data_IF_154563283644
#
_entry.id   IF_154563283644
#
_cell.length_a   1.000
_cell.length_b   1.000
_cell.length_c   1.000
_cell.angle_alpha   90.00
_cell.angle_beta   90.00
_cell.angle_gamma   90.00
#
_symmetry.space_group_name_H-M   'P 1'
#
loop_
_entity.id
_entity.type
_entity.pdbx_description
1 polymer ?
#
# COMPACT_ATOMS: atom_id res chain seq x y z
N UNK A 1 65.68 -19.58 1.00
CA UNK A 1 64.70 -19.04 -0.07
C UNK A 1 63.19 -18.94 0.14
N UNK A 2 62.46 -18.19 0.67
CA UNK A 2 61.16 -18.24 0.85
C UNK A 2 60.71 -18.54 -0.46
N UNK A 3 59.21 -19.37 -0.20
CA UNK A 3 58.01 -19.36 -1.40
C UNK A 3 57.06 -19.42 -0.17
N UNK A 4 56.12 -18.41 0.16
CA UNK A 4 54.53 -18.71 1.11
C UNK A 4 53.73 -18.52 -0.19
N UNK A 5 52.65 -19.59 -0.79
CA UNK A 5 52.49 -19.43 -1.63
C UNK A 5 50.87 -18.58 -0.92
N UNK A 6 50.59 -17.61 -1.50
CA UNK A 6 49.77 -16.47 -1.14
C UNK A 6 48.35 -16.88 -2.16
N UNK A 7 47.14 -17.25 -1.42
CA UNK A 7 45.86 -17.48 -1.70
C UNK A 7 45.43 -15.98 -1.74
N UNK A 8 45.42 -15.89 -2.97
CA UNK A 8 44.10 -14.47 -3.33
C UNK A 8 42.85 -14.89 -3.26
N UNK A 9 42.15 -14.67 -2.26
CA UNK A 9 40.68 -14.06 -2.44
C UNK A 9 40.41 -13.23 -2.96
N UNK A 10 40.19 -13.41 -3.95
CA UNK A 10 39.06 -12.20 -4.78
C UNK A 10 37.78 -12.07 -4.13
N UNK A 11 37.48 -11.34 -3.04
CA UNK A 11 36.65 -10.91 -2.33
C UNK A 11 35.57 -9.74 -3.81
N UNK A 12 34.79 -9.99 -4.19
CA UNK A 12 34.64 -9.33 -5.45
C UNK A 12 33.53 -8.83 -4.67
N UNK A 13 33.65 -7.26 -4.02
CA UNK A 13 32.72 -6.89 -3.46
C UNK A 13 31.42 -6.91 -4.53
N UNK A 14 30.60 -7.11 -4.42
CA UNK A 14 29.11 -6.91 -4.72
C UNK A 14 28.97 -5.45 -4.49
N UNK A 15 28.95 -4.81 -4.89
CA UNK A 15 28.03 -3.44 -4.21
C UNK A 15 26.47 -3.83 -4.23
N UNK A 16 26.07 -4.82 -3.46
CA UNK A 16 24.99 -4.41 -3.51
C UNK A 16 24.03 -2.49 -3.60
N UNK A 17 23.46 -2.95 -4.54
CA UNK A 17 22.64 -1.57 -5.01
C UNK A 17 21.54 -1.87 -3.94
N UNK A 18 21.58 -1.01 -2.66
CA UNK A 18 20.42 -0.90 -1.85
C UNK A 18 19.10 -0.86 -2.65
N UNK A 19 18.84 -2.10 -3.04
CA UNK A 19 17.72 -1.96 -3.97
C UNK A 19 16.65 -1.34 -2.93
N UNK A 20 15.96 -0.34 -3.22
CA UNK A 20 15.14 0.82 -3.08
C UNK A 20 13.70 -0.69 -2.40
N UNK A 21 13.48 -0.83 -1.20
CA UNK A 21 12.72 -1.60 -0.49
C UNK A 21 10.88 -1.25 -0.68
N UNK A 22 10.19 -2.12 -1.55
CA UNK A 22 9.14 -2.16 -1.60
C UNK A 22 8.54 -1.76 -0.28
N UNK A 23 7.96 -0.60 -0.03
CA UNK A 23 7.17 -0.04 1.31
C UNK A 23 5.53 -0.16 1.01
N UNK A 24 4.55 -0.19 1.48
CA UNK A 24 3.70 0.46 1.71
C UNK A 24 3.18 1.15 2.23
N UNK A 25 2.01 2.15 1.50
CA UNK A 25 1.44 3.30 2.27
C UNK A 25 0.08 3.37 2.04
N UNK A 26 -0.84 3.72 2.58
CA UNK A 26 -2.31 3.93 3.06
C UNK A 26 -2.52 5.23 3.30
N UNK A 27 -3.53 5.69 2.52
CA UNK A 27 -4.14 6.91 2.79
C UNK A 27 -4.96 7.26 3.02
N UNK A 28 -5.58 7.74 4.29
CA UNK A 28 -7.47 7.95 4.24
C UNK A 28 -7.29 9.55 4.47
N UNK A 29 -8.57 9.89 3.28
CA UNK A 29 -9.08 11.49 3.74
C UNK A 29 -10.33 11.24 3.24
N UNK A 30 -10.60 12.17 4.37
CA UNK A 30 -12.27 12.62 4.63
C UNK A 30 -12.01 13.86 4.69
N UNK A 31 -11.35 14.50 3.69
CA UNK A 31 -11.87 15.91 3.48
C UNK A 31 -13.25 16.42 2.44
N UNK A 32 -13.82 15.72 1.78
CA UNK A 32 -14.75 16.24 0.99
C UNK A 32 -16.22 16.47 2.21
N UNK A 33 -16.11 15.28 3.27
CA UNK A 33 -17.15 15.51 4.39
C UNK A 33 -16.75 16.18 5.34
N UNK A 34 -15.47 16.71 5.19
CA UNK A 34 -14.75 17.33 7.01
C UNK A 34 -14.71 15.87 8.18
N UNK A 35 -14.30 14.72 8.01
CA UNK A 35 -14.64 13.78 8.39
C UNK A 35 -13.22 14.01 9.60
N UNK A 36 -13.37 14.13 10.47
CA UNK A 36 -11.87 14.49 11.59
C UNK A 36 -11.39 13.02 11.55
N UNK A 37 -10.40 12.56 11.84
CA UNK A 37 -9.88 11.58 11.61
C UNK A 37 -8.43 11.10 13.20
N UNK A 38 -8.98 9.69 13.49
CA UNK A 38 -7.45 9.69 14.32
C UNK A 38 -7.52 8.23 14.47
N UNK A 39 -5.96 7.94 14.71
CA UNK A 39 -5.53 6.64 14.43
C UNK A 39 -5.10 6.25 15.52
N UNK A 40 -5.08 4.90 16.26
CA UNK A 40 -3.90 4.12 16.92
C UNK A 40 -2.78 3.81 16.32
N UNK A 41 -1.88 3.93 17.30
CA UNK A 41 -0.31 3.65 17.25
C UNK A 41 -0.72 2.25 16.76
N UNK A 42 0.40 1.83 15.51
CA UNK A 42 1.03 0.20 15.60
C UNK A 42 2.06 0.34 15.29
N UNK A 43 2.66 -1.22 15.62
CA UNK A 43 3.86 -1.04 15.48
C UNK A 43 4.86 -1.25 13.89
N UNK A 44 6.05 -1.00 13.98
CA UNK A 44 6.38 -0.62 12.62
C UNK A 44 5.29 -0.10 11.20
N UNK A 45 4.30 0.93 11.94
CA UNK A 45 3.71 2.14 11.08
C UNK A 45 3.57 2.88 11.69
N UNK A 46 4.11 4.07 10.70
CA UNK A 46 4.49 5.48 10.92
C UNK A 46 3.21 5.97 10.81
N UNK A 47 2.25 6.60 11.32
CA UNK A 47 0.99 7.46 10.94
C UNK A 47 1.44 8.99 10.93
N UNK A 48 0.87 9.62 10.11
CA UNK A 48 0.83 11.15 10.18
C UNK A 48 -0.12 11.53 9.12
N UNK A 49 0.13 13.15 9.43
CA UNK A 49 -0.82 13.63 8.25
C UNK A 49 -0.41 13.96 7.18
N UNK A 50 -1.23 14.23 5.83
CA UNK A 50 -0.79 14.38 4.40
C UNK A 50 -0.34 16.35 5.14
N UNK A 51 1.39 16.30 4.95
CA UNK A 51 1.64 17.41 5.69
C UNK A 51 2.08 18.29 4.09
N UNK A 52 1.56 17.39 2.70
CA UNK A 52 1.58 18.69 1.28
C UNK A 52 0.19 19.54 1.38
N UNK A 53 -0.35 19.35 2.72
CA UNK A 53 -1.70 20.62 2.14
C UNK A 53 -1.57 21.06 3.48
N UNK A 54 -2.68 22.06 3.08
CA UNK A 54 -2.76 23.17 4.52
C UNK A 54 -3.33 22.74 5.83
N UNK A 55 -2.91 23.45 6.66
CA UNK A 55 -2.95 23.14 8.26
C UNK A 55 -4.51 22.67 8.54
N UNK A 56 -5.64 23.98 7.94
CA UNK A 56 -6.61 23.09 8.27
C UNK A 56 -7.22 22.51 7.98
N UNK A 57 -7.01 21.61 6.84
CA UNK A 57 -7.64 20.59 6.26
C UNK A 57 -6.56 19.21 6.47
N UNK A 58 -5.88 19.72 7.48
CA UNK A 58 -4.71 17.83 8.20
C UNK A 58 -5.95 17.52 9.03
N UNK A 59 -6.53 17.42 9.99
CA UNK A 59 -6.77 16.86 10.68
C UNK A 59 -8.29 15.57 9.70
N UNK A 60 -8.52 15.75 8.83
CA UNK A 60 -9.32 15.07 8.01
C UNK A 60 -8.53 14.18 7.01
N UNK A 61 -7.15 13.94 7.32
CA UNK A 61 -6.28 12.74 6.81
C UNK A 61 -5.39 12.30 7.48
N UNK A 62 -5.09 11.07 7.30
CA UNK A 62 -4.03 9.82 7.86
C UNK A 62 -3.23 9.60 6.94
N UNK A 63 -2.14 9.30 7.02
CA UNK A 63 -1.23 8.51 5.92
C UNK A 63 -0.70 7.57 6.93
N UNK A 64 -0.41 5.61 6.20
CA UNK A 64 -0.06 4.84 7.03
C UNK A 64 1.18 4.66 5.94
N UNK A 65 2.92 4.69 6.79
CA UNK A 65 3.49 4.37 5.94
C UNK A 65 4.81 3.17 7.08
N UNK A 66 4.12 2.29 6.24
CA UNK A 66 5.00 0.85 6.44
C UNK A 66 6.73 1.01 6.54
N UNK A 67 7.09 1.11 8.10
CA UNK A 67 8.67 1.74 8.04
C UNK A 67 9.41 -0.04 8.48
N UNK A 68 9.22 -0.84 6.94
CA UNK A 68 9.73 -2.01 6.46
C UNK A 68 9.34 -2.42 5.04
N UNK A 69 10.48 -3.24 4.75
CA UNK A 69 10.21 -3.79 3.26
C UNK A 69 9.38 -5.12 3.37
N UNK A 70 8.34 -4.94 2.57
CA UNK A 70 7.58 -6.26 2.23
C UNK A 70 8.04 -7.24 1.72
N UNK A 71 8.08 -8.49 2.12
CA UNK A 71 8.62 -9.27 1.66
C UNK A 71 7.87 -10.06 0.13
N UNK A 72 8.31 -11.26 -1.06
CA UNK A 72 7.32 -11.65 -1.50
C UNK A 72 6.39 -12.88 -1.09
N UNK A 73 6.41 -13.18 -0.05
CA UNK A 73 5.33 -13.59 0.58
C UNK A 73 4.42 -13.02 1.31
N UNK A 74 2.86 -13.33 0.92
CA UNK A 74 1.73 -12.87 1.23
C UNK A 74 1.69 -12.73 3.07
N UNK A 75 1.41 -11.24 3.29
CA UNK A 75 1.16 -11.00 4.29
C UNK A 75 -0.02 -9.91 4.48
N UNK A 76 -1.09 -10.21 5.94
CA UNK A 76 -1.84 -9.45 6.01
C UNK A 76 -1.68 -8.00 6.84
N UNK A 77 -1.52 -7.12 5.92
CA UNK A 77 -1.57 -5.45 7.17
C UNK A 77 -2.63 -5.33 7.37
N UNK A 78 -2.82 -4.54 8.20
CA UNK A 78 -4.47 -3.62 8.75
C UNK A 78 -4.07 -2.26 9.24
N UNK A 79 -5.19 -1.62 9.20
CA UNK A 79 -5.00 -0.11 9.53
C UNK A 79 -6.00 0.43 10.39
N UNK A 80 -6.19 0.39 11.43
CA UNK A 80 -7.31 0.85 12.26
C UNK A 80 -7.08 2.43 12.56
N UNK A 81 -8.96 3.53 12.07
CA UNK A 81 -8.99 4.57 12.73
C UNK A 81 -10.10 4.52 12.96
N UNK A 82 -10.08 6.09 13.50
CA UNK A 82 -12.08 6.25 14.39
C UNK A 82 -12.13 7.76 13.67
N UNK A 83 -13.22 7.68 13.27
CA UNK A 83 -13.67 9.31 12.86
C UNK A 83 -14.47 9.61 13.60
N UNK A 84 -14.52 11.67 14.07
CA UNK A 84 -15.06 12.09 15.04
C UNK A 84 -16.74 12.49 14.59
N UNK A 85 -16.50 12.64 12.82
CA UNK A 85 -17.93 13.06 12.45
C UNK A 85 -17.73 12.12 11.72
N UNK A 86 -19.25 11.62 11.27
CA UNK A 86 -19.84 10.84 9.90
C UNK A 86 -19.67 11.69 8.66
N UNK A 87 -19.53 10.57 7.87
CA UNK A 87 -19.77 10.84 6.05
C UNK A 87 -18.80 9.93 5.28
N UNK A 88 -18.30 10.35 4.49
CA UNK A 88 -17.70 9.15 3.26
C UNK A 88 -15.71 9.90 3.74
N UNK A 89 -15.05 8.94 3.75
CA UNK A 89 -13.86 8.36 3.62
C UNK A 89 -13.18 8.00 1.97
N UNK A 90 -12.27 8.46 1.45
CA UNK A 90 -11.37 7.97 -0.05
C UNK A 90 -10.20 7.31 0.72
N UNK A 91 -10.13 5.86 0.59
CA UNK A 91 -8.58 4.62 0.96
C UNK A 91 -8.26 4.72 -0.16
N UNK A 92 -6.87 5.40 -0.18
CA UNK A 92 -5.56 5.12 -1.20
C UNK A 92 -4.97 4.12 -0.84
N UNK A 93 -4.67 3.14 -1.58
CA UNK A 93 -3.28 1.74 -1.20
C UNK A 93 -2.18 1.96 -2.41
N UNK A 94 -1.22 2.39 -1.90
CA UNK A 94 -0.32 2.69 -3.02
C UNK A 94 1.11 2.28 -2.49
N UNK A 95 2.52 1.90 -3.18
CA UNK A 95 3.72 1.71 -2.66
C UNK A 95 4.15 3.51 -2.00
N UNK A 96 5.30 2.94 -1.38
CA UNK A 96 5.90 4.18 -0.29
C UNK A 96 6.73 5.05 -1.49
N UNK A 97 6.58 6.52 -1.33
CA UNK A 97 7.48 7.67 -2.11
C UNK A 97 8.88 7.37 -2.32
N UNK A 98 9.69 7.19 -3.05
CA UNK A 98 11.36 7.32 -3.23
C UNK A 98 11.34 8.92 -4.61
N UNK A 99 12.70 9.42 -3.89
CA UNK A 99 12.91 10.45 -4.33
C UNK A 99 13.11 10.04 -5.79
N UNK A 100 13.76 9.24 -6.60
CA UNK A 100 14.02 8.35 -8.11
C UNK A 100 12.79 7.55 -8.45
N UNK A 101 12.23 7.63 -9.56
CA UNK A 101 10.41 7.29 -9.60
C UNK A 101 11.02 5.33 -9.79
N UNK A 102 11.96 5.43 -10.56
CA UNK A 102 12.80 4.31 -10.55
C UNK A 102 12.87 2.49 -9.04
N UNK A 103 12.62 3.90 -8.33
CA UNK A 103 13.10 3.04 -7.03
C UNK A 103 11.55 3.02 -6.31
N UNK A 104 10.55 3.50 -7.03
CA UNK A 104 9.25 3.16 -6.81
C UNK A 104 9.07 1.81 -6.77
N UNK A 105 8.88 0.64 -6.01
CA UNK A 105 8.64 -0.29 -6.46
C UNK A 105 7.37 -0.59 -6.03
N UNK A 106 7.03 -1.79 -6.87
CA UNK A 106 5.57 -2.42 -7.53
C UNK A 106 5.34 -3.40 -6.00
N UNK A 107 4.16 -3.13 -5.51
CA UNK A 107 3.29 -4.59 -4.40
C UNK A 107 2.34 -4.59 -4.91
N UNK A 108 2.10 -5.94 -4.72
CA UNK A 108 0.87 -6.30 -4.97
C UNK A 108 -0.30 -6.55 -3.66
N UNK A 109 -1.71 -6.12 -3.99
CA UNK A 109 -3.03 -6.46 -2.99
C UNK A 109 -3.82 -7.17 -3.05
N UNK A 110 -4.30 -7.80 -2.27
CA UNK A 110 -5.39 -8.45 -2.72
C UNK A 110 -6.62 -8.39 -1.18
N UNK A 111 -7.57 -8.99 -1.19
CA UNK A 111 -8.80 -9.01 -0.27
C UNK A 111 -8.92 -7.86 0.62
N UNK A 112 -9.50 -6.88 0.12
CA UNK A 112 -9.73 -5.59 1.46
C UNK A 112 -10.90 -6.21 1.90
N UNK A 113 -11.12 -6.14 3.60
CA UNK A 113 -12.01 -6.16 4.29
C UNK A 113 -11.90 -4.79 5.46
N UNK A 114 -13.23 -4.66 5.78
CA UNK A 114 -13.24 -3.92 6.84
C UNK A 114 -14.19 -4.47 8.34
N UNK A 115 -13.28 -4.62 9.28
CA UNK A 115 -13.72 -5.32 10.75
C UNK A 115 -14.07 -6.87 10.38
N UNK A 116 -13.14 -7.09 9.80
CA UNK A 116 -13.17 -8.61 9.30
C UNK A 116 -14.22 -8.95 8.33
N UNK A 117 -15.15 -8.20 7.32
CA UNK A 117 -16.04 -8.43 6.49
C UNK A 117 -15.42 -8.16 5.19
N UNK A 118 -15.55 -8.63 4.00
CA UNK A 118 -15.13 -8.57 2.83
C UNK A 118 -15.51 -6.93 2.49
N UNK A 119 -14.77 -5.93 1.67
CA UNK A 119 -15.24 -4.92 1.21
C UNK A 119 -16.11 -5.32 -0.28
N UNK A 120 -17.44 -5.20 -0.60
CA UNK A 120 -17.61 -4.60 -1.79
C UNK A 120 -16.80 -4.92 -2.89
N UNK A 121 -16.84 -5.99 -3.93
CA UNK A 121 -15.93 -6.73 -4.80
C UNK A 121 -14.40 -6.67 -4.42
N UNK A 122 -14.32 -6.66 -3.20
CA UNK A 122 -12.79 -6.79 -2.94
C UNK A 122 -12.13 -7.95 -3.36
N UNK A 123 -12.50 -8.62 -4.07
CA UNK A 123 -11.51 -10.08 -4.98
C UNK A 123 -10.89 -9.30 -6.80
N UNK A 124 -12.16 -8.24 -6.77
CA UNK A 124 -12.31 -7.51 -7.89
C UNK A 124 -11.99 -7.71 -9.03
N UNK A 125 -13.24 -9.04 -9.01
CA UNK A 125 -13.89 -9.52 -9.79
C UNK A 125 -15.08 -8.62 -11.04
N UNK A 126 -15.09 -7.96 -10.40
CA UNK A 126 -16.34 -7.29 -11.41
C UNK A 126 -15.84 -6.19 -12.13
N UNK A 127 -15.09 -5.96 -12.99
CA UNK A 127 -14.76 -4.91 -13.86
C UNK A 127 -15.80 -4.20 -14.86
N UNK A 128 -15.17 -2.75 -15.00
CA UNK A 128 -16.49 -1.83 -15.84
C UNK A 128 -15.30 -2.03 -17.22
N UNK A 129 -16.11 -0.92 -18.06
CA UNK A 129 -15.58 -1.37 -19.48
C UNK A 129 -14.08 -0.59 -19.64
N UNK A 130 -13.71 -0.07 -18.73
CA UNK A 130 -12.25 0.60 -18.69
C UNK A 130 -11.16 -0.36 -17.75
N UNK A 131 -11.86 -1.58 -17.54
CA UNK A 131 -10.92 -2.79 -16.74
C UNK A 131 -10.71 -2.24 -15.56
N UNK A 132 -10.74 -0.88 -14.66
CA UNK A 132 -11.10 -0.94 -13.82
C UNK A 132 -12.09 -1.84 -12.56
N UNK A 133 -11.92 -2.15 -11.86
CA UNK A 133 -13.11 -2.65 -10.88
C UNK A 133 -13.49 -2.31 -10.25
N UNK A 134 -14.81 -1.96 -10.27
CA UNK A 134 -16.01 -1.57 -9.54
C UNK A 134 -16.14 -0.99 -8.62
N UNK A 135 -16.75 0.16 -8.00
CA UNK A 135 -16.37 0.71 -6.84
C UNK A 135 -14.99 1.07 -6.61
N UNK A 136 -14.08 0.56 -7.11
CA UNK A 136 -12.39 0.87 -7.22
C UNK A 136 -12.08 2.35 -8.27
N UNK A 137 -11.15 2.71 -7.76
CA UNK A 137 -10.57 4.05 -9.16
C UNK A 137 -8.77 3.60 -8.96
N UNK A 138 -8.55 3.15 -10.29
CA UNK A 138 -6.75 2.96 -10.48
C UNK A 138 -6.31 4.49 -10.95
N UNK A 139 -5.36 5.05 -10.31
CA UNK A 139 -4.77 5.98 -11.09
C UNK A 139 -3.43 5.55 -12.06
N UNK A 140 -3.18 6.39 -13.02
CA UNK A 140 -2.25 6.08 -13.93
C UNK A 140 -2.10 4.36 -14.42
N UNK A 141 -0.91 4.06 -14.04
CA UNK A 141 -0.60 2.30 -14.81
C UNK A 141 -1.17 1.34 -13.53
N UNK A 142 -2.00 1.30 -12.39
CA UNK A 142 -2.38 0.76 -12.06
C UNK A 142 -3.42 -0.60 -12.68
N UNK A 143 -3.36 -1.03 -12.41
CA UNK A 143 -3.97 -2.68 -13.00
C UNK A 143 -4.45 -3.94 -12.32
N UNK A 144 -5.74 -4.29 -12.63
CA UNK A 144 -6.10 -6.12 -12.05
C UNK A 144 -5.62 -6.77 -12.47
N UNK A 145 -5.30 -8.18 -11.82
CA UNK A 145 -4.32 -9.07 -11.71
C UNK A 145 -5.55 -10.19 -11.70
N UNK A 146 -6.14 -10.53 -13.01
CA UNK A 146 -6.94 -11.72 -12.95
C UNK A 146 -6.48 -13.12 -11.96
N UNK A 147 -5.72 -13.34 -11.73
CA UNK A 147 -4.72 -14.99 -10.91
C UNK A 147 -3.83 -13.99 -10.23
N UNK A 148 -3.32 -12.73 -9.90
CA UNK A 148 -2.17 -12.26 -9.50
C UNK A 148 -2.27 -12.84 -7.82
N UNK A 149 -3.16 -13.11 -7.20
CA UNK A 149 -3.45 -12.61 -5.49
C UNK A 149 -3.19 -14.27 -5.12
N UNK A 150 -3.09 -14.70 -4.19
CA UNK A 150 -3.19 -16.10 -3.70
C UNK A 150 -3.96 -16.73 -3.53
N UNK A 151 -3.64 -18.17 -3.90
CA UNK A 151 -4.76 -19.16 -4.57
C UNK A 151 -5.67 -18.80 -5.90
N UNK A 152 -4.72 -18.29 -6.87
CA UNK A 152 -5.34 -17.52 -8.19
C UNK A 152 -6.21 -16.20 -8.18
N UNK A 153 -6.08 -15.63 -6.92
CA UNK A 153 -7.57 -14.33 -6.74
C UNK A 153 -7.01 -13.61 -7.35
N UNK A 154 -8.45 -12.62 -7.63
CA UNK A 154 -8.08 -11.33 -8.11
C UNK A 154 -7.06 -10.75 -7.17
N UNK A 155 -5.84 -9.85 -8.01
CA UNK A 155 -5.35 -8.72 -7.00
C UNK A 155 -5.08 -7.70 -8.06
N UNK A 156 -4.59 -6.68 -7.39
CA UNK A 156 -4.46 -5.12 -8.12
C UNK A 156 -2.80 -4.74 -8.22
N UNK A 157 -1.94 -4.65 -9.45
CA UNK A 157 -0.72 -3.72 -9.09
C UNK A 157 -0.39 -2.77 -8.97
N UNK A 158 0.39 -2.16 -7.71
CA UNK A 158 0.40 -0.46 -7.72
C UNK A 158 1.65 -0.48 -6.89
N UNK A 159 2.14 1.22 -7.09
CA UNK A 159 3.23 1.67 -6.18
C UNK A 159 3.15 3.12 -5.93
N UNK A 160 3.86 3.90 -5.55
CA UNK A 160 3.49 5.41 -5.04
C UNK A 160 2.44 6.34 -6.49
N UNK A 161 3.47 5.81 -7.54
CA UNK A 161 2.50 6.75 -8.34
C UNK A 161 1.05 6.09 -9.13
N UNK A 162 1.19 4.98 -9.43
CA UNK A 162 -0.13 3.83 -9.42
C UNK A 162 -0.28 3.40 -8.60
N UNK A 163 -1.58 4.19 -7.70
CA UNK A 163 -2.66 3.47 -6.58
C UNK A 163 -3.78 3.00 -7.21
N UNK A 164 -4.26 2.21 -6.23
CA UNK A 164 -5.70 1.95 -6.12
C UNK A 164 -6.54 2.70 -4.80
N UNK A 165 -7.81 3.35 -5.26
CA UNK A 165 -8.51 3.60 -3.98
C UNK A 165 -10.13 3.31 -4.15
N UNK A 166 -10.96 3.16 -2.97
CA UNK A 166 -12.07 3.20 -2.97
C UNK A 166 -12.90 4.27 -1.96
N UNK A 167 -13.63 4.49 -2.18
CA UNK A 167 -14.97 5.24 -1.13
C UNK A 167 -15.59 4.27 0.46
N UNK A 168 -15.56 5.00 1.42
CA UNK A 168 -16.50 4.30 2.46
C UNK A 168 -16.62 5.60 3.50
N UNK A 169 -18.31 4.65 3.81
CA UNK A 169 -19.03 5.22 4.82
C UNK A 169 -18.94 5.08 5.65
N UNK A 170 -18.42 5.73 6.90
CA UNK A 170 -17.80 5.74 8.16
C UNK A 170 -18.92 6.49 8.92
N UNK A 171 -19.20 6.16 10.17
CA UNK A 171 -20.25 6.58 11.52
C UNK A 171 -19.35 7.32 12.49
N UNK A 172 -19.63 8.66 12.67
CA UNK A 172 -19.04 8.97 13.95
C UNK A 172 -18.84 8.00 15.32
N UNK A 173 -17.55 8.10 15.93
CA UNK A 173 -17.11 7.30 17.05
C UNK A 173 -17.15 5.81 16.88
N UNK A 174 -17.31 5.27 16.00
CA UNK A 174 -16.86 3.71 15.62
C UNK A 174 -15.28 3.61 15.26
N UNK A 175 -14.95 2.32 15.43
CA UNK A 175 -13.43 1.68 14.74
C UNK A 175 -13.50 1.49 13.56
N UNK A 176 -12.56 1.45 12.69
CA UNK A 176 -12.85 0.41 11.84
C UNK A 176 -11.43 0.14 11.54
N UNK A 177 -11.01 -1.23 11.28
CA UNK A 177 -10.33 -1.71 10.95
C UNK A 177 -10.03 -2.40 9.36
N UNK A 178 -9.49 -1.66 8.84
CA UNK A 178 -9.22 -2.46 6.97
C UNK A 178 -7.52 -3.00 7.20
N UNK A 179 -8.38 -4.21 6.59
CA UNK A 179 -7.25 -5.31 6.52
C UNK A 179 -7.05 -5.65 4.41
N UNK A 180 -5.75 -6.03 4.43
CA UNK A 180 -5.53 -6.54 2.92
C UNK A 180 -4.41 -7.56 3.11
N UNK A 181 -4.63 -8.49 2.19
CA UNK A 181 -2.82 -8.58 1.86
C UNK A 181 -2.09 -8.40 1.01
N UNK A 182 -1.12 -8.26 1.21
CA UNK A 182 0.28 -7.37 0.43
C UNK A 182 1.71 -8.61 0.43
N UNK A 183 1.95 -8.05 -0.72
CA UNK A 183 3.46 -8.60 -0.67
C UNK A 183 4.33 -7.29 -2.21
N UNK A 184 5.48 -7.80 -1.87
CA UNK A 184 6.51 -7.49 -2.97
C UNK A 184 5.97 -7.67 -4.46
N UNK A 185 5.74 -6.72 -5.82
CA UNK A 185 5.51 -7.34 -6.98
C UNK A 185 6.89 -8.27 -7.69
N UNK A 186 6.72 -9.79 -7.93
CA UNK A 186 7.99 -9.87 -8.86
C UNK A 186 7.78 -8.74 -10.21
N UNK A 187 9.31 -9.10 -11.05
CA UNK A 187 9.57 -8.59 -12.01
C UNK A 187 8.54 -8.59 -13.09
N UNK A 188 8.56 -9.91 -13.71
CA UNK A 188 7.33 -10.56 -14.54
C UNK A 188 6.05 -9.82 -14.37
N UNK A 189 5.62 -9.35 -13.19
CA UNK A 189 4.39 -8.87 -13.02
C UNK A 189 4.27 -7.28 -13.45
N UNK A 190 5.35 -6.54 -13.52
CA UNK A 190 5.66 -5.01 -13.72
C UNK A 190 5.84 -4.83 -15.19
N UNK A 191 6.51 -5.80 -15.98
CA UNK A 191 6.44 -5.96 -17.50
C UNK A 191 5.13 -5.48 -18.13
#
# INVERSE_FOLDING_TARGET
MKKYLFCIFAVSVVCAVQAANPGLRVNVNGISDKVELTSQEEPCVNVSRMTWLKEDIRPFTLVYDVDRVLAAKWETFEIVFSPKTSGKVHIGISGQYARTPENRKWIVVQGIKCNGKAVWNSNFAQLAPSGCPLGFTFNKKARFLPEGGENKTGAVLVNHDNSVSFQFNVEAGKTYAFSFKVRAAATAEVQ
#
